data_IF_357175784195
#
_entry.id   IF_357175784195
#
_cell.length_a   1.000
_cell.length_b   1.000
_cell.length_c   1.000
_cell.angle_alpha   90.00
_cell.angle_beta   90.00
_cell.angle_gamma   90.00
#
_symmetry.space_group_name_H-M   'P 1'
#
loop_
_entity.id
_entity.type
_entity.pdbx_description
1 polymer ?
#
# COMPACT_ATOMS: atom_id res chain seq x y z
N UNK A 1 -16.96 -21.38 -20.09
CA UNK A 1 -17.75 -20.76 -18.65
C UNK A 1 -16.26 -20.48 -17.51
N UNK A 2 -16.21 -18.72 -18.07
CA UNK A 2 -15.14 -18.60 -17.14
C UNK A 2 -15.79 -18.21 -16.05
N UNK A 3 -15.51 -18.33 -14.63
CA UNK A 3 -15.64 -18.09 -13.48
C UNK A 3 -14.91 -16.80 -13.14
N UNK A 4 -15.07 -16.07 -12.65
CA UNK A 4 -15.05 -14.88 -12.30
C UNK A 4 -15.35 -15.05 -10.94
N UNK A 5 -13.73 -14.88 -10.66
CA UNK A 5 -13.34 -15.40 -9.70
C UNK A 5 -13.88 -13.89 -9.14
N UNK A 6 -14.71 -13.98 -7.50
CA UNK A 6 -15.50 -13.62 -6.72
C UNK A 6 -14.80 -12.96 -5.96
N UNK A 7 -13.23 -12.05 -6.20
CA UNK A 7 -12.64 -10.89 -5.32
C UNK A 7 -13.88 -9.98 -4.78
N UNK A 8 -14.15 -10.85 -3.84
CA UNK A 8 -15.03 -9.60 -2.95
C UNK A 8 -14.17 -8.08 -2.69
N UNK A 9 -14.03 -6.92 -3.43
CA UNK A 9 -13.59 -5.88 -2.77
C UNK A 9 -13.97 -5.49 -2.17
N UNK A 10 -12.95 -5.25 -1.27
CA UNK A 10 -12.91 -4.68 0.15
C UNK A 10 -12.74 -3.43 0.03
N UNK A 11 -13.07 -2.50 0.17
CA UNK A 11 -13.32 -0.86 -0.07
C UNK A 11 -12.30 -0.88 1.04
N UNK A 12 -11.32 0.54 0.69
CA UNK A 12 -10.27 0.54 1.36
C UNK A 12 -10.80 1.03 3.25
N UNK A 13 -11.97 1.60 3.38
CA UNK A 13 -12.69 1.90 4.65
C UNK A 13 -12.62 0.63 5.29
N UNK A 14 -13.09 -0.87 4.60
CA UNK A 14 -13.30 -1.61 5.45
C UNK A 14 -11.84 -2.25 6.27
N UNK A 15 -11.28 -2.82 4.81
CA UNK A 15 -9.46 -2.86 5.55
C UNK A 15 -8.92 -1.98 6.59
N UNK A 16 -9.49 -0.74 6.59
CA UNK A 16 -9.22 -0.16 7.39
C UNK A 16 -9.57 0.06 8.71
N UNK A 17 -10.87 -0.36 8.88
CA UNK A 17 -11.79 -0.31 9.99
C UNK A 17 -11.53 -1.87 11.04
N UNK A 18 -10.74 -2.62 10.27
CA UNK A 18 -10.04 -3.85 11.22
C UNK A 18 -8.71 -4.01 11.55
N UNK A 19 -7.82 -2.42 11.25
CA UNK A 19 -6.58 -2.63 11.79
C UNK A 19 -6.80 -1.95 13.47
N UNK A 20 -5.86 -2.74 14.05
CA UNK A 20 -5.43 -2.09 15.32
C UNK A 20 -4.16 -1.64 15.26
N UNK A 21 -4.16 -0.59 16.10
CA UNK A 21 -3.32 0.60 16.32
C UNK A 21 -1.84 0.12 16.06
N UNK A 22 -1.50 -0.67 16.43
CA UNK A 22 0.04 -1.25 16.38
C UNK A 22 0.03 -2.76 15.61
N UNK A 23 -0.75 -2.73 15.07
CA UNK A 23 -0.94 -3.94 13.45
C UNK A 23 0.32 -3.35 12.87
N UNK A 24 1.60 -4.29 12.67
CA UNK A 24 2.33 -4.05 11.33
C UNK A 24 1.82 -4.03 10.34
N UNK A 25 1.52 -2.75 9.40
CA UNK A 25 0.56 -2.62 8.00
C UNK A 25 1.66 -3.28 7.25
N UNK A 26 2.83 -3.67 7.06
CA UNK A 26 3.64 -4.68 6.22
C UNK A 26 3.13 -5.89 5.77
N UNK A 27 2.25 -6.27 7.21
CA UNK A 27 1.50 -7.70 7.25
C UNK A 27 0.08 -8.11 6.65
N UNK A 28 -0.48 -6.87 5.87
CA UNK A 28 -2.04 -6.77 5.75
C UNK A 28 -1.70 -6.20 3.89
N UNK A 29 -1.77 -7.58 3.60
CA UNK A 29 -1.13 -7.53 2.16
C UNK A 29 -1.92 -6.87 1.21
N UNK A 30 -3.64 -6.89 1.19
CA UNK A 30 -4.57 -5.89 0.44
C UNK A 30 -4.79 -4.17 0.87
N UNK A 31 -3.70 -3.90 2.25
CA UNK A 31 -3.39 -2.56 2.12
C UNK A 31 -1.91 -2.06 1.04
N UNK A 32 -0.96 -3.29 1.42
CA UNK A 32 0.02 -2.96 0.51
C UNK A 32 -0.14 -3.17 -0.91
N UNK A 33 -0.98 -3.67 -1.22
CA UNK A 33 -1.46 -3.64 -2.97
C UNK A 33 -2.33 -2.89 -3.01
N UNK A 34 -3.17 -1.81 -2.21
CA UNK A 34 -3.38 -0.53 -2.47
C UNK A 34 -2.56 0.57 -2.36
N UNK A 35 -1.44 0.64 -1.43
CA UNK A 35 -1.13 1.49 -1.11
C UNK A 35 0.28 1.38 -2.49
N UNK A 36 0.76 0.22 -2.97
CA UNK A 36 1.42 0.13 -4.50
C UNK A 36 1.13 0.71 -5.65
N UNK A 37 -0.59 -0.09 -5.16
CA UNK A 37 -1.54 0.65 -6.87
C UNK A 37 -1.53 2.34 -6.92
N UNK A 38 -1.74 2.94 -5.91
CA UNK A 38 -1.52 4.41 -5.40
C UNK A 38 -0.15 4.86 -6.09
N UNK A 39 0.50 4.41 -5.35
CA UNK A 39 2.52 5.21 -5.56
C UNK A 39 2.38 4.64 -7.60
N UNK A 40 2.42 3.86 -7.62
CA UNK A 40 2.61 3.15 -9.19
C UNK A 40 1.69 4.19 -9.66
N UNK A 41 0.79 4.26 -9.61
CA UNK A 41 -0.52 5.53 -10.62
C UNK A 41 0.41 6.52 -10.35
N UNK A 42 0.35 7.42 -9.40
CA UNK A 42 0.58 8.99 -9.00
C UNK A 42 2.23 9.45 -9.04
N UNK A 43 3.05 8.48 -8.80
CA UNK A 43 4.47 8.82 -8.58
C UNK A 43 5.26 8.33 -9.99
N UNK A 44 5.01 7.01 -10.54
CA UNK A 44 5.42 6.69 -11.72
C UNK A 44 7.05 5.89 -11.24
N UNK A 45 7.54 5.68 -11.93
CA UNK A 45 9.35 5.28 -12.11
C UNK A 45 9.26 4.19 -11.26
N UNK A 46 10.38 4.28 -10.22
CA UNK A 46 10.33 2.87 -9.05
C UNK A 46 8.83 2.15 -8.67
N UNK A 47 8.64 3.47 -8.57
CA UNK A 47 7.32 2.72 -8.07
C UNK A 47 6.13 2.16 -9.35
N UNK A 48 6.24 2.13 -9.94
CA UNK A 48 5.57 0.97 -10.75
C UNK A 48 6.27 0.01 -10.84
N UNK A 49 7.71 -0.28 -10.68
CA UNK A 49 8.50 -1.59 -11.24
C UNK A 49 8.31 -2.30 -9.94
N UNK A 50 8.51 -1.93 -8.66
CA UNK A 50 8.92 -2.47 -7.39
C UNK A 50 7.17 -3.36 -7.03
N UNK A 51 7.86 -4.65 -6.38
CA UNK A 51 6.73 -5.64 -6.14
C UNK A 51 5.84 -5.09 -4.59
N UNK A 52 4.55 -4.89 -5.05
CA UNK A 52 3.77 -4.51 -3.98
C UNK A 52 4.43 -5.04 -2.83
N UNK A 53 4.75 -6.85 -2.71
CA UNK A 53 5.75 -7.22 -1.49
C UNK A 53 6.85 -6.63 -0.72
N UNK A 54 7.38 -6.12 -1.61
CA UNK A 54 8.56 -5.20 -1.48
C UNK A 54 8.52 -3.82 -0.85
N UNK A 55 7.44 -3.38 -1.11
CA UNK A 55 7.02 -1.93 -1.24
C UNK A 55 7.01 -1.68 0.69
N UNK A 56 7.54 -1.06 1.31
CA UNK A 56 7.66 -0.81 2.97
C UNK A 56 6.59 -0.02 3.27
N UNK A 57 5.96 -0.24 4.22
CA UNK A 57 4.53 0.38 4.56
C UNK A 57 4.66 0.09 6.21
N UNK A 58 4.79 2.04 6.74
CA UNK A 58 4.41 2.19 7.86
C UNK A 58 3.60 3.09 8.37
N UNK A 59 2.72 2.69 9.83
CA UNK A 59 1.30 3.16 10.22
C UNK A 59 2.13 4.35 11.18
N UNK A 60 1.51 5.37 10.38
CA UNK A 60 2.44 6.59 11.26
C UNK A 60 1.12 6.67 12.04
N UNK A 61 1.53 8.10 13.31
CA UNK A 61 0.81 8.27 14.52
C UNK A 61 0.04 9.49 14.06
N UNK A 62 -1.16 9.91 14.29
CA UNK A 62 -2.00 10.70 13.47
C UNK A 62 -3.29 11.26 14.43
N UNK A 63 -4.31 12.73 13.88
CA UNK A 63 -5.24 13.10 14.78
C UNK A 63 -6.49 12.00 14.12
N UNK A 64 -7.43 11.96 14.95
CA UNK A 64 -8.50 10.94 14.94
C UNK A 64 -9.11 11.17 13.13
N UNK A 65 -9.02 12.12 12.57
CA UNK A 65 -9.17 12.38 11.16
C UNK A 65 -8.95 11.36 10.15
N UNK A 66 -8.12 10.88 10.52
CA UNK A 66 -7.10 10.62 9.37
C UNK A 66 -6.21 9.12 9.74
N UNK A 67 -6.31 8.00 8.87
CA UNK A 67 -4.93 6.91 9.12
C UNK A 67 -3.98 7.39 8.16
N UNK A 68 -2.67 7.50 8.79
CA UNK A 68 -1.52 8.18 7.60
C UNK A 68 -0.57 6.79 7.52
N UNK A 69 0.25 6.45 6.21
CA UNK A 69 0.61 5.29 5.77
C UNK A 69 1.93 6.05 5.28
N UNK A 70 3.18 5.71 5.76
CA UNK A 70 4.31 6.38 4.58
C UNK A 70 4.95 5.32 4.46
N UNK A 71 5.01 5.21 2.94
CA UNK A 71 5.12 4.42 1.47
C UNK A 71 6.88 4.56 1.69
N UNK A 72 7.21 3.81 1.54
CA UNK A 72 8.81 3.71 0.98
C UNK A 72 9.43 2.31 0.14
N UNK A 73 10.06 2.95 -1.29
CA UNK A 73 11.12 2.21 -1.32
C UNK A 73 12.07 1.25 -0.63
N UNK A 74 12.19 0.07 -1.35
CA UNK A 74 13.10 -1.30 -0.07
C UNK A 74 14.43 -0.51 -1.00
N UNK A 75 15.83 -0.52 -0.58
CA UNK A 75 16.64 -0.12 -0.66
C UNK A 75 17.43 -0.59 -1.97
N UNK A 76 16.90 -1.75 -2.57
CA UNK A 76 17.52 -2.59 -3.62
C UNK A 76 16.66 -2.17 -4.72
N UNK A 77 15.56 -1.47 -4.63
CA UNK A 77 15.13 -0.22 -6.05
C UNK A 77 14.95 1.05 -5.72
N UNK A 78 15.98 1.63 -5.67
CA UNK A 78 16.16 3.14 -5.73
C UNK A 78 15.48 3.84 -6.87
N UNK A 79 14.77 5.05 -6.74
CA UNK A 79 14.15 6.23 -7.21
C UNK A 79 14.81 5.92 -8.92
N UNK A 80 14.27 5.58 -10.02
CA UNK A 80 14.79 6.04 -11.27
C UNK A 80 15.06 7.69 -12.27
N UNK A 81 14.45 8.90 -11.43
CA UNK A 81 14.52 9.84 -11.91
C UNK A 81 13.99 10.82 -10.53
N UNK A 82 12.80 12.10 -10.72
CA UNK A 82 12.55 12.46 -8.99
C UNK A 82 11.29 12.25 -8.47
N UNK A 83 11.04 10.74 -8.62
CA UNK A 83 10.20 10.34 -7.29
C UNK A 83 11.02 10.24 -6.22
N UNK A 84 9.88 10.59 -5.29
CA UNK A 84 10.23 10.52 -3.84
C UNK A 84 11.00 9.49 -3.24
#
# INVERSE_FOLDING_TARGET
>A
MCSAAGNSFRGMKQILSELEPNTDANTIFELKERAHMFCARFLGGAWKVVGSKELQLERLKGGMSNMLFLCRLPGTCPPFSNEP
#
